data_IF_338705210278
#
_entry.id   IF_338705210278
#
_cell.length_a   1.000
_cell.length_b   1.000
_cell.length_c   1.000
_cell.angle_alpha   90.00
_cell.angle_beta   90.00
_cell.angle_gamma   90.00
#
_symmetry.space_group_name_H-M   'P 1'
#
loop_
_entity.id
_entity.type
_entity.pdbx_description
1 polymer ?
#
# COMPACT_ATOMS: atom_id res chain seq x y z
N UNK A 1 -9.84 -10.26 -16.19
CA UNK A 1 -9.81 -11.21 -14.71
C UNK A 1 -9.24 -9.68 -13.96
N UNK A 2 -10.16 -9.34 -13.09
CA UNK A 2 -9.83 -8.24 -11.89
C UNK A 2 -9.14 -8.76 -10.81
N UNK A 3 -8.21 -8.08 -10.35
CA UNK A 3 -7.96 -8.36 -8.65
C UNK A 3 -8.70 -9.01 -7.63
N UNK A 4 -10.12 -9.22 -8.03
CA UNK A 4 -11.50 -9.44 -7.31
C UNK A 4 -11.34 -10.86 -7.55
N UNK A 5 -10.74 -11.37 -8.45
CA UNK A 5 -10.92 -13.16 -9.31
C UNK A 5 -9.90 -13.56 -9.08
N UNK A 6 -8.77 -13.06 -8.58
CA UNK A 6 -7.19 -13.96 -7.97
C UNK A 6 -7.55 -13.94 -6.59
N UNK A 7 -8.04 -12.48 -6.04
CA UNK A 7 -8.34 -12.50 -4.16
C UNK A 7 -9.13 -13.84 -3.83
N UNK A 8 -9.99 -14.23 -4.98
CA UNK A 8 -11.60 -14.86 -4.33
C UNK A 8 -11.14 -16.47 -5.06
N UNK A 9 -10.00 -16.72 -5.72
CA UNK A 9 -9.25 -17.86 -6.21
C UNK A 9 -8.43 -18.26 -5.04
N UNK A 10 -8.08 -16.97 -4.45
CA UNK A 10 -6.60 -17.52 -3.11
C UNK A 10 -7.71 -18.07 -2.05
N UNK A 11 -8.61 -17.28 -1.89
CA UNK A 11 -9.50 -16.69 -0.11
C UNK A 11 -10.89 -18.03 -0.22
N UNK A 12 -11.00 -17.98 -1.26
CA UNK A 12 -12.55 -18.69 -0.97
C UNK A 12 -12.61 -19.85 -2.37
N UNK A 13 -12.22 -19.83 -3.41
CA UNK A 13 -12.66 -20.84 -4.29
C UNK A 13 -11.60 -21.75 -4.56
N UNK A 14 -10.86 -21.72 -3.87
CA UNK A 14 -9.47 -22.62 -4.08
C UNK A 14 -9.24 -23.03 -5.65
N UNK A 15 -9.93 -22.66 -6.75
CA UNK A 15 -9.72 -22.98 -7.72
C UNK A 15 -8.32 -22.33 -8.75
N UNK A 16 -6.96 -23.20 -9.31
CA UNK A 16 -6.03 -22.62 -10.01
C UNK A 16 -6.53 -21.76 -11.04
N UNK A 17 -5.99 -20.84 -11.23
CA UNK A 17 -6.85 -19.76 -12.48
C UNK A 17 -5.61 -19.64 -13.52
N UNK A 18 -4.13 -19.98 -13.21
CA UNK A 18 -3.12 -20.07 -14.16
C UNK A 18 -2.98 -21.72 -14.88
N UNK A 19 -3.44 -23.02 -14.18
CA UNK A 19 -3.76 -23.84 -15.11
C UNK A 19 -5.21 -24.12 -16.26
N UNK A 20 -5.91 -22.81 -16.56
CA UNK A 20 -6.54 -22.60 -17.74
C UNK A 20 -6.11 -22.03 -18.80
N UNK A 21 -5.14 -20.99 -17.97
CA UNK A 21 -4.36 -20.03 -18.85
C UNK A 21 -3.04 -20.22 -18.51
N UNK A 22 -2.01 -20.45 -18.97
CA UNK A 22 -0.59 -19.90 -18.39
C UNK A 22 -0.52 -18.12 -18.55
N UNK A 23 -1.16 -17.84 -20.21
CA UNK A 23 -0.62 -16.20 -20.17
C UNK A 23 -0.88 -15.23 -19.24
N UNK A 24 -2.13 -15.45 -18.36
CA UNK A 24 -2.88 -15.22 -17.24
C UNK A 24 -1.81 -14.29 -15.55
N UNK A 25 0.00 -15.20 -15.46
CA UNK A 25 0.79 -15.37 -15.47
C UNK A 25 1.22 -13.94 -15.37
N UNK A 26 1.45 -12.72 -16.52
CA UNK A 26 1.65 -11.53 -16.81
C UNK A 26 0.56 -10.48 -16.16
N UNK A 27 -0.55 -10.72 -15.71
CA UNK A 27 -1.56 -10.15 -15.29
C UNK A 27 -1.60 -10.15 -13.92
N UNK A 28 -0.56 -11.12 -13.45
CA UNK A 28 -1.12 -10.96 -11.89
C UNK A 28 0.12 -9.95 -11.12
N UNK A 29 -1.07 -9.57 -10.14
CA UNK A 29 -0.65 -8.49 -9.51
C UNK A 29 -0.06 -8.55 -7.74
N UNK A 30 0.80 -9.39 -8.26
CA UNK A 30 2.07 -9.91 -7.39
C UNK A 30 1.74 -8.57 -5.82
N UNK A 31 2.65 -7.59 -5.73
CA UNK A 31 2.52 -6.40 -4.60
C UNK A 31 0.90 -6.45 -4.12
N UNK A 32 0.24 -6.47 -5.02
CA UNK A 32 -1.35 -6.14 -4.26
C UNK A 32 -1.80 -7.05 -3.54
N UNK A 33 -1.74 -8.29 -4.40
CA UNK A 33 -2.56 -9.81 -3.62
C UNK A 33 -1.66 -9.39 -2.57
N UNK A 34 -0.04 -9.66 -2.36
CA UNK A 34 0.63 -9.75 -0.65
C UNK A 34 0.50 -8.90 0.28
N UNK A 35 0.05 -7.30 -0.66
CA UNK A 35 -0.90 -6.39 0.58
C UNK A 35 -1.77 -6.39 1.26
N UNK A 36 -2.55 -6.87 0.13
CA UNK A 36 -4.50 -7.05 1.08
C UNK A 36 -4.56 -8.59 1.90
N UNK A 37 -2.98 -9.57 1.45
CA UNK A 37 -2.86 -10.92 2.22
C UNK A 37 -2.19 -10.20 3.75
N UNK A 38 -1.35 -9.42 3.89
CA UNK A 38 -0.70 -8.51 4.94
C UNK A 38 -1.77 -7.94 5.75
N UNK A 39 -3.13 -7.48 5.66
CA UNK A 39 -4.01 -6.67 6.18
C UNK A 39 -4.64 -7.68 6.98
N UNK A 40 -4.16 -9.24 7.18
CA UNK A 40 -4.99 -10.26 8.32
C UNK A 40 -3.58 -10.77 8.92
N UNK A 41 -4.57 -10.98 10.41
CA UNK A 41 -3.44 -11.46 11.18
C UNK A 41 -3.01 -13.28 10.88
N UNK A 42 -4.06 -13.89 10.57
CA UNK A 42 -3.87 -15.02 9.76
C UNK A 42 -2.86 -15.51 8.42
N UNK A 43 -3.01 -14.14 7.87
CA UNK A 43 -1.88 -14.08 6.52
C UNK A 43 -0.74 -13.16 6.69
N UNK A 44 -0.83 -12.61 7.68
CA UNK A 44 0.65 -12.01 7.57
C UNK A 44 1.63 -12.78 7.87
N UNK A 45 2.01 -14.04 8.32
CA UNK A 45 3.16 -14.57 8.57
C UNK A 45 3.72 -14.92 6.79
N UNK A 46 2.88 -15.34 6.11
CA UNK A 46 2.95 -15.78 4.66
C UNK A 46 3.34 -14.85 4.05
N UNK A 47 2.72 -13.56 4.35
CA UNK A 47 2.88 -12.45 3.12
C UNK A 47 4.20 -11.84 3.85
N UNK A 48 4.80 -11.68 4.87
CA UNK A 48 6.23 -11.50 5.44
C UNK A 48 7.30 -12.83 4.86
N UNK A 49 7.52 -13.28 4.82
CA UNK A 49 7.87 -15.06 4.40
C UNK A 49 8.01 -14.39 2.17
N UNK A 50 6.73 -14.00 1.48
CA UNK A 50 7.16 -13.83 0.88
C UNK A 50 7.68 -12.52 0.24
N UNK A 51 7.77 -11.65 1.11
CA UNK A 51 8.34 -10.21 0.97
C UNK A 51 10.14 -10.06 1.04
N UNK A 52 10.25 -11.19 1.56
CA UNK A 52 12.03 -12.05 1.84
C UNK A 52 12.38 -12.59 0.34
N UNK A 53 11.64 -12.29 -1.02
CA UNK A 53 11.76 -13.33 -2.13
C UNK A 53 11.33 -12.19 -3.21
N UNK A 54 12.05 -10.88 -3.14
CA UNK A 54 11.12 -9.91 -4.31
C UNK A 54 11.26 -10.00 -5.28
N UNK A 55 11.84 -11.28 -6.39
CA UNK A 55 12.62 -11.46 -7.15
C UNK A 55 11.55 -12.91 -7.92
N UNK A 56 11.33 -13.39 -6.86
CA UNK A 56 9.90 -14.54 -7.17
C UNK A 56 8.83 -14.89 -7.76
N UNK A 57 8.93 -15.77 -8.87
CA UNK A 57 8.08 -16.04 -10.01
C UNK A 57 6.52 -15.74 -9.68
N UNK A 58 6.04 -14.97 -10.14
CA UNK A 58 4.12 -15.05 -10.23
C UNK A 58 3.68 -15.99 -9.68
N UNK A 59 4.10 -17.19 -10.67
CA UNK A 59 3.16 -17.84 -10.59
C UNK A 59 3.49 -18.78 -9.41
N UNK A 60 4.73 -19.11 -8.71
CA UNK A 60 4.95 -19.51 -7.20
C UNK A 60 4.57 -18.86 -6.35
N UNK A 61 4.51 -17.65 -6.18
CA UNK A 61 4.05 -16.69 -5.22
C UNK A 61 2.16 -16.64 -5.32
N UNK A 62 1.69 -17.15 -6.49
CA UNK A 62 0.42 -17.21 -6.26
C UNK A 62 -0.22 -18.91 -6.24
N UNK A 63 0.98 -19.76 -6.59
CA UNK A 63 0.63 -21.31 -6.17
C UNK A 63 0.84 -21.43 -4.56
N UNK A 64 1.95 -20.73 -3.78
CA UNK A 64 2.39 -20.58 -2.47
C UNK A 64 1.00 -19.89 -1.32
N UNK A 65 0.12 -18.71 -2.34
CA UNK A 65 -0.99 -18.37 -0.81
C UNK A 65 -2.06 -19.37 -1.56
N UNK A 66 -1.82 -20.08 -3.07
CA UNK A 66 -2.98 -21.02 -2.90
C UNK A 66 -3.36 -21.99 -2.05
N UNK A 67 -2.49 -22.19 -2.13
CA UNK A 67 -1.95 -23.76 -1.14
C UNK A 67 -2.02 -23.59 0.21
N UNK A 68 -1.58 -22.67 0.92
CA UNK A 68 -1.09 -22.34 1.95
C UNK A 68 -2.21 -21.56 2.80
N UNK A 69 -2.88 -20.72 2.12
CA UNK A 69 -3.75 -19.98 3.08
C UNK A 69 -5.27 -20.62 3.44
N UNK A 70 -5.78 -20.65 4.33
CA UNK A 70 -7.18 -21.16 4.31
C UNK A 70 -8.24 -20.76 4.14
N UNK A 71 -9.45 -21.39 3.69
CA UNK A 71 -10.53 -20.93 3.11
C UNK A 71 -11.12 -19.96 3.94
N UNK A 72 -11.45 -18.56 3.81
CA UNK A 72 -12.40 -17.67 4.76
C UNK A 72 -12.44 -17.00 3.32
N UNK A 73 -14.03 -16.09 4.01
CA UNK A 73 -14.20 -14.75 2.93
C UNK A 73 -12.98 -13.48 4.03
N UNK A 74 -12.32 -12.79 3.42
CA UNK A 74 -11.36 -12.34 3.65
C UNK A 74 -11.52 -10.19 2.94
N UNK A 75 -12.19 -9.46 3.37
CA UNK A 75 -12.16 -8.40 2.56
C UNK A 75 -11.07 -7.13 3.41
N UNK A 76 -9.92 -6.67 2.83
CA UNK A 76 -8.60 -6.05 3.05
C UNK A 76 -8.91 -4.64 2.79
N UNK A 77 -9.10 -3.62 3.99
CA UNK A 77 -9.28 -2.22 4.38
C UNK A 77 -8.05 -1.78 3.55
N UNK A 78 -8.08 -0.73 2.65
CA UNK A 78 -7.29 0.09 1.74
C UNK A 78 -7.06 1.11 3.01
N UNK A 79 -6.36 0.82 4.12
CA UNK A 79 -5.90 2.07 4.70
C UNK A 79 -5.42 3.19 4.22
N UNK A 80 -6.74 4.26 4.06
CA UNK A 80 -6.16 5.61 3.88
C UNK A 80 -5.68 6.11 4.82
N UNK A 81 -4.04 6.72 4.05
CA UNK A 81 -3.41 7.42 5.01
C UNK A 81 -4.22 8.69 5.21
N UNK A 82 -3.96 9.10 6.62
CA UNK A 82 -4.42 10.65 6.61
C UNK A 82 -3.66 11.78 6.09
N UNK A 83 -4.25 12.65 5.19
CA UNK A 83 -3.80 13.81 4.93
C UNK A 83 -3.44 15.15 5.79
N UNK A 84 -2.03 14.93 6.63
CA UNK A 84 -1.78 16.08 7.45
C UNK A 84 -1.34 17.20 6.37
N UNK A 85 -2.47 18.54 6.78
CA UNK A 85 -2.44 19.18 6.43
C UNK A 85 -1.15 20.52 6.74
N UNK A 86 -0.47 20.97 5.70
CA UNK A 86 0.54 22.22 5.95
C UNK A 86 2.27 21.13 6.28
N UNK A 87 2.25 20.15 6.30
CA UNK A 87 3.81 19.29 6.16
C UNK A 87 3.67 19.78 5.14
N UNK A 88 4.19 19.63 3.62
CA UNK A 88 4.39 20.12 2.55
C UNK A 88 5.19 21.62 2.48
N UNK A 89 4.20 22.58 3.22
CA UNK A 89 4.60 24.41 3.19
C UNK A 89 5.76 24.49 4.52
N UNK A 90 5.89 23.14 5.48
CA UNK A 90 6.83 23.46 6.48
C UNK A 90 8.22 22.84 6.24
N UNK A 91 7.75 21.96 5.39
CA UNK A 91 9.03 21.04 4.50
C UNK A 91 9.79 22.16 4.02
N UNK A 92 8.95 22.84 3.00
CA UNK A 92 9.66 23.50 2.28
C UNK A 92 10.34 25.11 2.86
N UNK A 93 9.47 25.17 3.47
CA UNK A 93 10.16 26.89 4.40
C UNK A 93 11.19 26.49 5.17
N UNK A 94 11.56 25.45 6.04
CA UNK A 94 12.97 24.77 6.88
C UNK A 94 13.53 23.93 6.23
N UNK A 95 13.44 23.68 5.07
CA UNK A 95 14.14 22.56 4.58
C UNK A 95 13.84 21.53 5.16
N UNK A 96 13.25 20.58 5.60
CA UNK A 96 12.79 19.63 7.16
C UNK A 96 13.01 18.31 6.47
N UNK A 97 13.66 17.25 6.84
CA UNK A 97 12.30 15.97 7.11
C UNK A 97 11.18 15.83 7.51
N UNK A 98 10.51 15.14 6.64
CA UNK A 98 9.11 14.14 7.25
C UNK A 98 8.99 14.12 8.57
N UNK A 99 9.99 13.51 9.37
CA UNK A 99 9.81 13.59 10.67
C UNK A 99 10.27 15.21 11.63
N UNK A 100 11.11 15.56 11.25
CA UNK A 100 11.26 17.08 11.98
C UNK A 100 9.91 18.21 11.26
N UNK A 101 9.33 18.41 10.37
CA UNK A 101 8.40 18.53 9.42
C UNK A 101 6.70 18.15 10.64
N UNK A 102 6.72 17.56 11.12
CA UNK A 102 6.05 16.62 11.85
C UNK A 102 6.21 17.06 13.29
N UNK A 103 7.18 17.38 13.92
CA UNK A 103 7.64 17.53 14.81
C UNK A 103 7.38 19.09 15.13
N UNK A 104 7.38 20.39 14.21
CA UNK A 104 7.50 21.46 14.16
C UNK A 104 6.25 22.08 14.17
N UNK A 105 5.23 20.97 13.27
CA UNK A 105 3.87 21.31 13.18
C UNK A 105 2.84 21.05 14.43
N UNK A 106 3.50 20.46 15.49
CA UNK A 106 3.04 20.34 17.00
C UNK A 106 2.91 21.67 18.11
N UNK A 107 4.25 22.70 17.32
CA UNK A 107 4.43 23.45 18.12
C UNK A 107 4.22 24.88 17.26
N UNK A 108 3.79 24.69 16.20
CA UNK A 108 3.09 26.30 15.04
C UNK A 108 1.81 26.52 15.28
N UNK A 109 1.77 27.52 15.75
CA UNK A 109 0.12 28.31 15.83
C UNK A 109 -0.16 28.37 14.74
N UNK A 110 -1.55 28.48 14.15
CA UNK A 110 -2.52 28.97 13.02
C UNK A 110 -1.40 30.00 12.46
N UNK A 111 -1.39 31.11 13.34
CA UNK A 111 -1.05 32.25 12.69
C UNK A 111 0.28 32.24 11.97
N UNK A 112 1.55 31.85 12.69
CA UNK A 112 2.95 31.15 11.92
C UNK A 112 2.70 30.44 10.95
N UNK A 113 1.51 29.53 10.59
CA UNK A 113 1.59 28.47 9.70
C UNK A 113 0.96 28.82 8.35
N UNK A 114 -0.19 30.13 8.67
CA UNK A 114 -0.30 31.36 7.89
C UNK A 114 0.92 32.27 7.34
N UNK A 115 1.64 32.77 7.89
CA UNK A 115 3.37 33.40 7.82
C UNK A 115 3.63 32.85 6.65
N UNK A 116 3.96 31.12 6.86
CA UNK A 116 4.50 30.27 6.20
C UNK A 116 4.24 30.12 5.29
N UNK A 117 3.13 29.89 4.91
CA UNK A 117 2.46 30.03 3.60
C UNK A 117 2.40 30.80 2.80
N UNK A 118 2.32 32.59 3.34
CA UNK A 118 2.09 33.37 2.58
C UNK A 118 3.46 33.83 2.14
N UNK A 119 4.67 33.28 2.91
CA UNK A 119 6.30 33.47 2.52
C UNK A 119 6.69 32.63 1.71
N UNK A 120 6.21 31.53 1.23
CA UNK A 120 5.92 30.46 0.06
C UNK A 120 4.88 30.53 -0.99
N UNK A 121 4.09 31.81 -1.11
CA UNK A 121 3.57 32.18 -2.05
C UNK A 121 4.22 33.10 -2.84
N UNK A 122 5.28 32.84 -3.29
CA UNK A 122 6.12 33.70 -4.21
C UNK A 122 5.62 33.94 -5.60
N UNK A 123 4.45 34.84 -5.80
CA UNK A 123 3.79 34.84 -6.61
C UNK A 123 3.78 34.18 -7.95
N UNK A 124 3.19 33.28 -8.87
CA UNK A 124 2.74 32.86 -10.02
C UNK A 124 1.73 32.06 -10.19
N UNK A 125 1.02 33.18 -11.38
CA UNK A 125 -0.22 32.64 -11.53
C UNK A 125 -0.30 31.57 -12.62
N UNK A 126 -0.74 30.31 -12.14
CA UNK A 126 -0.89 28.98 -13.40
C UNK A 126 -1.86 29.30 -13.82
#
# INVERSE_FOLDING_TARGET
MELKDWLNSINFNKQNLLEEDPLREKKYPAFIINKCLSGFVDTVMFSNEINQYPGLDNKLQYDFYLNSIRKKKRFSPWLRKDKVQNLDAVKQYYGYSNEKAMQALKILNKDQLKFIKDRLNVGGVK
#
